data_IF_362365146448
#
_entry.id   IF_362365146448
#
_cell.length_a   1.000
_cell.length_b   1.000
_cell.length_c   1.000
_cell.angle_alpha   90.00
_cell.angle_beta   90.00
_cell.angle_gamma   90.00
#
_symmetry.space_group_name_H-M   'P 1'
#
loop_
_entity.id
_entity.type
_entity.pdbx_description
1 polymer ?
#
# COMPACT_ATOMS: atom_id res chain seq x y z
N UNK A 1 -3.88 -40.22 -17.84
CA UNK A 1 -4.29 -38.18 -18.33
C UNK A 1 -4.72 -37.48 -17.85
N UNK A 2 -4.22 -36.69 -17.17
CA UNK A 2 -4.27 -35.53 -15.90
C UNK A 2 -4.82 -34.47 -16.71
N UNK A 3 -5.84 -34.20 -16.46
CA UNK A 3 -6.77 -32.92 -17.22
C UNK A 3 -6.02 -31.50 -16.51
N UNK A 4 -5.78 -30.79 -17.02
CA UNK A 4 -4.94 -29.30 -16.86
C UNK A 4 -6.19 -28.68 -16.09
N UNK A 5 -6.27 -28.16 -14.89
CA UNK A 5 -6.97 -27.49 -14.29
C UNK A 5 -6.69 -26.10 -14.66
N UNK A 6 -8.07 -25.78 -15.26
CA UNK A 6 -8.47 -24.36 -15.88
C UNK A 6 -7.99 -23.44 -14.60
N UNK A 7 -6.91 -22.56 -15.11
CA UNK A 7 -6.81 -21.30 -14.28
C UNK A 7 -8.10 -20.47 -14.30
N UNK A 8 -8.97 -20.68 -12.93
CA UNK A 8 -9.84 -19.38 -13.22
C UNK A 8 -9.60 -17.83 -13.33
N UNK A 9 -9.63 -17.75 -14.48
CA UNK A 9 -9.37 -16.01 -14.25
C UNK A 9 -10.24 -15.58 -13.42
N UNK A 10 -9.84 -14.17 -12.09
CA UNK A 10 -10.53 -14.11 -11.59
C UNK A 10 -11.54 -12.87 -12.43
N UNK A 11 -12.29 -12.88 -13.04
CA UNK A 11 -12.78 -11.81 -12.88
C UNK A 11 -13.13 -10.43 -12.42
N UNK A 12 -12.19 -9.13 -12.52
CA UNK A 12 -11.83 -8.18 -12.09
C UNK A 12 -13.17 -7.49 -12.11
N UNK A 13 -13.96 -7.69 -11.04
CA UNK A 13 -15.21 -6.85 -10.64
C UNK A 13 -15.08 -5.59 -11.59
N UNK A 14 -15.43 -4.76 -12.25
CA UNK A 14 -15.75 -3.29 -12.21
C UNK A 14 -15.67 -2.18 -11.27
N UNK A 15 -14.51 -1.67 -10.66
CA UNK A 15 -14.44 -0.78 -9.67
C UNK A 15 -14.97 0.54 -10.40
N UNK A 16 -15.89 0.94 -10.04
CA UNK A 16 -16.65 2.64 -9.85
C UNK A 16 -15.79 3.62 -9.05
N UNK A 17 -15.07 4.53 -9.54
CA UNK A 17 -14.46 5.51 -8.46
C UNK A 17 -15.60 6.53 -8.80
N UNK A 18 -15.76 7.26 -7.97
CA UNK A 18 -16.16 8.50 -7.82
C UNK A 18 -15.27 9.78 -8.96
N UNK A 19 -15.94 11.10 -9.89
CA UNK A 19 -14.95 11.69 -10.66
C UNK A 19 -13.78 12.29 -9.96
N UNK A 20 -14.17 12.51 -8.35
CA UNK A 20 -13.45 13.32 -7.44
C UNK A 20 -12.04 12.05 -7.20
N UNK A 21 -12.66 11.03 -6.96
CA UNK A 21 -11.77 9.92 -6.33
C UNK A 21 -10.85 9.28 -6.99
N UNK A 22 -11.28 9.10 -8.42
CA UNK A 22 -10.20 8.96 -9.19
C UNK A 22 -9.27 10.10 -9.96
N UNK A 23 -9.62 11.14 -9.53
CA UNK A 23 -8.77 12.27 -9.79
C UNK A 23 -7.44 12.11 -8.68
N UNK A 24 -8.40 12.07 -7.68
CA UNK A 24 -7.08 11.64 -6.41
C UNK A 24 -6.01 10.66 -6.87
N UNK A 25 -6.64 9.62 -7.02
CA UNK A 25 -5.75 8.40 -7.37
C UNK A 25 -4.80 8.89 -8.30
N UNK A 26 -5.47 9.20 -9.27
CA UNK A 26 -4.55 9.66 -11.00
C UNK A 26 -3.29 10.26 -10.05
N UNK A 27 -3.27 11.64 -8.98
CA UNK A 27 -2.66 12.29 -8.83
C UNK A 27 -1.65 11.50 -7.94
N UNK A 28 -2.29 11.15 -6.90
CA UNK A 28 -1.57 10.73 -5.53
C UNK A 28 -0.83 8.78 -5.53
N UNK A 29 -1.70 8.05 -5.83
CA UNK A 29 -2.10 6.40 -6.24
C UNK A 29 -1.77 5.87 -7.03
N UNK A 30 -1.88 6.19 -8.25
CA UNK A 30 -1.95 5.28 -9.06
C UNK A 30 -0.22 5.16 -9.75
N UNK A 31 0.65 4.23 -9.79
CA UNK A 31 1.99 4.19 -10.44
C UNK A 31 1.91 5.02 -11.86
N UNK A 32 3.42 5.84 -11.93
CA UNK A 32 3.82 6.08 -12.69
C UNK A 32 5.03 5.55 -13.53
N UNK A 33 5.10 5.45 -14.57
CA UNK A 33 6.31 4.89 -15.31
C UNK A 33 7.49 6.51 -15.65
N UNK A 34 9.20 6.66 -16.15
CA UNK A 34 9.85 7.13 -15.47
C UNK A 34 10.00 8.57 -16.19
N UNK A 35 8.99 8.62 -17.34
CA UNK A 35 8.36 9.27 -18.40
C UNK A 35 6.92 10.34 -17.44
N UNK A 36 6.76 9.79 -16.26
CA UNK A 36 5.60 10.48 -15.64
C UNK A 36 4.33 9.91 -15.79
N UNK A 37 4.28 9.12 -16.82
CA UNK A 37 2.85 8.65 -17.54
C UNK A 37 2.38 7.48 -16.68
N UNK A 38 1.16 8.11 -16.54
CA UNK A 38 -0.14 6.64 -15.37
C UNK A 38 0.11 5.70 -16.24
N UNK A 39 0.46 4.94 -15.79
CA UNK A 39 0.74 3.09 -15.94
C UNK A 39 -0.31 1.85 -15.24
N UNK A 40 -1.08 2.65 -14.59
CA UNK A 40 -2.05 1.78 -13.40
C UNK A 40 -3.58 2.54 -13.33
N UNK A 41 -4.50 1.71 -13.22
CA UNK A 41 -6.28 2.23 -12.94
C UNK A 41 -6.65 1.57 -11.64
N UNK A 42 -7.95 2.21 -11.31
CA UNK A 42 -7.88 1.51 -9.66
C UNK A 42 -7.58 -0.20 -9.40
N UNK A 43 -8.16 -0.82 -10.56
CA UNK A 43 -8.37 -2.44 -10.09
C UNK A 43 -6.50 -2.89 -9.98
N UNK A 44 -5.87 -2.33 -10.89
CA UNK A 44 -4.28 -2.30 -10.80
C UNK A 44 -3.91 -2.40 -9.76
N UNK A 45 -3.92 -1.21 -8.71
CA UNK A 45 -3.61 -0.65 -8.11
C UNK A 45 -4.14 -1.42 -6.33
N UNK A 46 -5.30 -1.58 -6.56
CA UNK A 46 -6.15 -2.70 -5.45
C UNK A 46 -5.65 -4.31 -5.50
N UNK A 47 -5.39 -4.69 -6.90
CA UNK A 47 -4.15 -6.06 -7.10
C UNK A 47 -2.95 -5.65 -6.28
N UNK A 48 -2.24 -4.90 -6.88
CA UNK A 48 -0.75 -4.78 -6.44
C UNK A 48 -0.98 -4.64 -5.07
N UNK A 49 -1.62 -3.68 -4.41
CA UNK A 49 -2.02 -3.91 -2.72
C UNK A 49 -2.31 -5.36 -2.13
N UNK A 50 -3.48 -5.70 -2.55
CA UNK A 50 -3.10 -7.02 -2.14
C UNK A 50 -2.34 -7.62 -2.10
N UNK A 51 -1.68 -8.04 -3.41
CA UNK A 51 -0.63 -9.10 -3.41
C UNK A 51 0.62 -8.47 -2.58
N UNK A 52 0.41 -7.30 -2.44
CA UNK A 52 1.74 -7.03 -1.80
C UNK A 52 2.04 -7.21 0.12
N UNK A 53 0.52 -7.23 0.57
CA UNK A 53 0.28 -7.38 1.69
C UNK A 53 0.22 -8.93 2.00
N UNK A 54 -0.60 -9.60 1.11
CA UNK A 54 -0.57 -10.96 1.56
C UNK A 54 0.60 -11.76 1.09
N UNK A 55 1.68 -11.34 0.61
CA UNK A 55 2.66 -12.05 0.40
C UNK A 55 3.36 -12.13 1.52
N UNK A 56 3.60 -10.74 2.80
CA UNK A 56 3.74 -11.23 3.86
C UNK A 56 3.56 -12.44 4.62
N UNK A 57 2.18 -13.63 4.07
CA UNK A 57 1.97 -14.84 5.01
C UNK A 57 2.86 -15.94 4.81
N UNK A 58 3.82 -15.91 3.68
CA UNK A 58 4.98 -16.54 3.18
C UNK A 58 5.85 -16.93 4.28
N UNK A 59 6.12 -16.03 5.49
CA UNK A 59 6.91 -15.96 6.08
C UNK A 59 6.46 -16.58 7.21
N UNK A 60 4.92 -16.55 7.67
CA UNK A 60 4.47 -17.47 8.91
C UNK A 60 3.99 -18.28 8.19
N UNK A 61 4.89 -19.37 7.31
CA UNK A 61 4.66 -21.09 6.74
C UNK A 61 3.35 -21.29 5.58
N UNK A 62 2.72 -19.70 5.07
CA UNK A 62 1.75 -20.24 4.52
C UNK A 62 1.99 -20.50 3.10
N UNK A 63 1.11 -21.26 2.31
CA UNK A 63 1.28 -21.96 1.41
C UNK A 63 1.02 -20.89 0.40
N UNK A 64 1.10 -21.03 -1.09
CA UNK A 64 1.22 -20.21 -2.12
C UNK A 64 -0.67 -20.21 -2.56
N UNK A 65 -1.24 -21.12 -1.69
CA UNK A 65 -2.62 -21.10 -2.60
C UNK A 65 -3.26 -20.13 -1.19
N UNK A 66 -2.99 -20.55 -0.02
CA UNK A 66 -3.30 -19.60 1.10
C UNK A 66 -3.22 -18.25 1.18
N UNK A 67 -1.95 -18.05 0.43
CA UNK A 67 -1.25 -16.54 0.16
C UNK A 67 -2.76 -15.88 -1.09
N UNK A 68 -2.47 -16.72 -2.30
CA UNK A 68 -3.52 -16.59 -3.51
C UNK A 68 -5.03 -16.11 -2.69
N UNK A 69 -5.53 -17.11 -1.67
CA UNK A 69 -6.44 -16.41 -1.53
C UNK A 69 -6.84 -15.69 -0.32
N UNK A 70 -5.98 -15.12 0.26
CA UNK A 70 -5.50 -14.36 1.64
C UNK A 70 -5.87 -12.71 0.28
N UNK A 71 -4.93 -12.61 -0.84
CA UNK A 71 -4.71 -11.58 -1.62
C UNK A 71 -6.50 -11.00 -2.41
N UNK A 72 -6.90 -12.79 -3.20
CA UNK A 72 -8.29 -12.33 -3.56
C UNK A 72 -9.15 -11.46 -2.26
N UNK A 73 -9.48 -12.09 -0.89
CA UNK A 73 -10.12 -11.92 -0.27
C UNK A 73 -9.71 -9.82 0.12
N UNK A 74 -8.33 -9.51 0.23
CA UNK A 74 -7.73 -8.22 0.31
C UNK A 74 -8.72 -7.77 -0.90
N UNK A 75 -8.02 -7.81 -1.97
CA UNK A 75 -9.07 -7.23 -3.44
C UNK A 75 -10.25 -7.18 -3.78
N UNK A 76 -11.01 -8.38 -2.77
CA UNK A 76 -12.35 -8.04 -2.84
C UNK A 76 -13.23 -6.92 -1.53
N UNK A 77 -12.41 -7.10 -0.77
CA UNK A 77 -13.00 -5.64 -0.09
C UNK A 77 -12.77 -4.25 -0.53
N UNK A 78 -11.49 -4.13 -1.00
CA UNK A 78 -11.12 -3.09 -1.59
C UNK A 78 -12.05 -2.22 -2.80
N UNK A 79 -12.03 -3.33 -3.90
CA UNK A 79 -13.20 -3.14 -4.76
C UNK A 79 -14.39 -3.24 -4.55
N UNK A 80 -14.78 -3.82 -3.63
CA UNK A 80 -16.16 -3.15 -2.90
C UNK A 80 -16.39 -2.37 -2.31
N UNK A 81 -15.00 -1.53 -2.40
CA UNK A 81 -15.15 -0.04 -1.11
C UNK A 81 -15.77 -0.47 0.42
N UNK A 82 -15.53 -1.47 0.52
CA UNK A 82 -15.98 -1.90 2.34
C UNK A 82 -14.92 -1.54 2.64
N UNK A 83 -13.28 -1.17 2.40
CA UNK A 83 -12.23 -1.16 2.85
C UNK A 83 -11.10 -0.45 2.07
N UNK A 84 -10.74 0.83 2.61
CA UNK A 84 -9.71 1.31 1.74
C UNK A 84 -8.38 1.45 3.03
N UNK A 85 -7.11 0.85 2.39
CA UNK A 85 -6.12 1.29 3.54
C UNK A 85 -5.66 2.81 3.58
N UNK A 86 -4.53 3.12 4.54
CA UNK A 86 -4.34 4.76 4.16
C UNK A 86 -3.52 4.62 3.31
N UNK A 87 -3.58 5.90 3.09
CA UNK A 87 -2.54 6.55 1.15
C UNK A 87 -1.15 6.26 1.62
N UNK A 88 -0.36 6.09 2.28
CA UNK A 88 1.04 5.12 2.11
C UNK A 88 1.13 3.89 1.70
N UNK A 89 -0.33 2.71 2.16
CA UNK A 89 -0.25 1.90 1.88
C UNK A 89 -0.75 1.64 0.29
N UNK A 90 -1.51 2.44 -0.13
CA UNK A 90 -2.14 2.77 -1.68
C UNK A 90 -0.83 3.28 -2.54
N UNK A 91 -0.04 4.21 -1.95
CA UNK A 91 1.20 4.57 -2.93
C UNK A 91 2.11 3.71 -3.06
N UNK A 92 2.87 3.07 -2.02
CA UNK A 92 4.10 2.25 -1.45
C UNK A 92 3.98 0.76 -1.53
N UNK A 93 2.63 -0.08 -1.38
CA UNK A 93 3.07 -1.62 -1.48
C UNK A 93 3.01 -1.91 -2.70
N UNK A 94 4.20 -3.13 -2.87
CA UNK A 94 4.73 -3.92 -3.83
C UNK A 94 5.54 -3.00 -4.66
N UNK A 95 5.99 -1.66 -4.36
CA UNK A 95 7.43 -0.74 -4.74
C UNK A 95 8.60 -1.07 -4.20
N UNK A 96 9.43 -1.12 -4.35
CA UNK A 96 10.34 -0.89 -3.95
C UNK A 96 11.16 0.30 -2.52
N UNK A 97 9.94 1.27 -2.85
CA UNK A 97 10.65 2.72 -2.05
C UNK A 97 9.21 2.67 -1.25
N UNK A 98 9.50 3.73 -0.20
CA UNK A 98 8.60 3.79 0.91
C UNK A 98 8.07 3.39 2.56
N UNK A 99 7.36 3.84 2.85
CA UNK A 99 6.67 2.94 3.98
C UNK A 99 5.50 2.79 4.01
N UNK A 100 4.28 2.14 4.38
CA UNK A 100 3.58 1.45 3.95
C UNK A 100 2.31 1.62 6.10
N UNK A 101 2.93 2.25 7.00
CA UNK A 101 2.90 3.63 7.58
C UNK A 101 2.19 4.96 7.81
N UNK A 102 0.77 5.31 7.58
CA UNK A 102 0.77 6.77 7.73
C UNK A 102 1.32 7.86 8.86
N UNK A 103 0.71 7.06 10.26
CA UNK A 103 1.60 7.80 11.33
C UNK A 103 3.05 7.42 11.94
N UNK A 104 4.09 8.21 12.82
CA UNK A 104 4.84 7.56 13.56
C UNK A 104 5.12 8.36 14.59
N UNK A 105 5.05 7.89 16.28
CA UNK A 105 5.43 8.79 17.42
C UNK A 105 7.01 8.74 16.93
N UNK A 106 7.57 9.77 17.43
CA UNK A 106 9.20 9.66 17.21
C UNK A 106 9.96 10.82 18.81
N UNK A 107 10.74 9.60 19.82
CA UNK A 107 10.83 10.44 20.92
C UNK A 107 11.65 11.73 21.02
N UNK A 108 11.12 12.48 21.51
CA UNK A 108 12.17 13.63 21.79
C UNK A 108 12.74 13.89 23.24
N UNK A 109 14.60 13.59 23.29
CA UNK A 109 14.86 14.02 24.36
C UNK A 109 15.73 14.88 24.48
N UNK A 110 15.83 15.53 25.62
CA UNK A 110 16.34 16.87 26.23
C UNK A 110 17.48 17.00 26.09
N UNK A 111 18.25 17.14 24.86
CA UNK A 111 19.55 16.80 24.14
C UNK A 111 20.01 17.59 22.84
N UNK A 112 20.38 18.23 22.09
CA UNK A 112 21.18 18.74 20.94
C UNK A 112 20.62 17.76 19.99
N UNK A 113 21.18 16.78 20.28
CA UNK A 113 21.64 15.28 19.95
C UNK A 113 20.49 14.77 19.44
N UNK A 114 19.12 14.73 20.49
CA UNK A 114 18.11 13.89 20.32
C UNK A 114 17.10 15.07 19.54
N UNK A 115 16.97 16.30 20.19
CA UNK A 115 16.44 17.05 18.56
C UNK A 115 16.77 17.44 17.47
N UNK A 116 18.17 17.11 16.82
CA UNK A 116 18.24 17.24 15.89
C UNK A 116 17.97 15.95 15.04
N UNK A 117 18.11 14.96 15.70
CA UNK A 117 18.08 13.34 15.53
C UNK A 117 16.18 13.18 15.13
N UNK A 118 15.81 13.82 16.10
CA UNK A 118 14.16 13.67 15.42
C UNK A 118 14.06 14.90 14.64
N UNK A 119 14.64 16.11 14.42
CA UNK A 119 14.23 16.93 13.00
C UNK A 119 14.67 15.91 11.82
N UNK A 120 15.43 15.15 11.91
CA UNK A 120 16.33 14.36 10.81
C UNK A 120 15.10 13.07 10.51
N UNK A 121 14.68 12.34 11.74
CA UNK A 121 13.75 11.32 11.54
C UNK A 121 12.35 11.64 10.67
N UNK A 122 11.86 12.94 11.33
CA UNK A 122 11.01 13.72 10.76
C UNK A 122 10.98 13.62 9.14
N UNK A 123 12.21 14.45 8.82
CA UNK A 123 12.43 14.69 7.30
C UNK A 123 12.20 13.98 6.37
N UNK A 124 12.66 12.19 7.17
CA UNK A 124 13.06 11.08 6.73
C UNK A 124 11.19 10.51 6.21
N UNK A 125 10.70 10.53 7.82
CA UNK A 125 9.25 9.84 7.22
C UNK A 125 8.55 10.54 6.36
N UNK A 126 8.77 11.98 6.75
CA UNK A 126 7.80 12.87 5.63
C UNK A 126 8.23 12.97 4.28
N UNK A 127 9.67 12.45 4.00
CA UNK A 127 9.93 12.35 2.85
C UNK A 127 9.18 11.35 1.80
N UNK A 128 8.59 10.30 2.24
CA UNK A 128 7.66 8.79 1.95
C UNK A 128 6.68 9.34 2.77
N UNK A 129 5.86 10.09 2.68
CA UNK A 129 4.54 10.50 2.72
C UNK A 129 3.93 10.36 3.93
N UNK A 130 4.70 10.07 5.46
CA UNK A 130 4.62 9.21 6.71
C UNK A 130 3.82 11.30 7.57
N UNK A 131 2.91 10.78 8.33
CA UNK A 131 3.06 11.94 9.78
C UNK A 131 3.72 11.58 10.92
N UNK A 132 4.20 12.53 11.09
CA UNK A 132 4.97 12.50 12.54
C UNK A 132 4.40 13.39 14.23
N UNK A 133 4.58 12.75 14.43
CA UNK A 133 3.79 13.37 16.33
C UNK A 133 5.02 13.01 17.50
N UNK A 134 5.42 14.00 18.33
CA UNK A 134 6.05 13.91 19.53
C UNK A 134 5.52 13.89 20.80
N UNK A 135 6.08 13.33 21.65
CA UNK A 135 5.96 13.18 22.92
C UNK A 135 6.63 13.96 23.84
N UNK A 136 6.12 15.30 24.05
CA UNK A 136 6.65 16.53 24.74
C UNK A 136 6.49 16.19 25.85
N UNK A 137 6.74 15.10 26.92
CA UNK A 137 6.22 14.87 28.00
C UNK A 137 7.73 14.04 29.13
#
# INVERSE_FOLDING_TARGET
>A
MITPMTTATIATLPITLSPQAEVVAKKRYFLKNDDNEIVEKAPDMFRRVADAIAAVEKQYGKLDIDVRLTSNEFYTIMSNLDFIPNSPTLMNAGTEQGTLSACFVLPLEDSMEGIMKAAHDTAMVQKFGGGTGFALS
#
